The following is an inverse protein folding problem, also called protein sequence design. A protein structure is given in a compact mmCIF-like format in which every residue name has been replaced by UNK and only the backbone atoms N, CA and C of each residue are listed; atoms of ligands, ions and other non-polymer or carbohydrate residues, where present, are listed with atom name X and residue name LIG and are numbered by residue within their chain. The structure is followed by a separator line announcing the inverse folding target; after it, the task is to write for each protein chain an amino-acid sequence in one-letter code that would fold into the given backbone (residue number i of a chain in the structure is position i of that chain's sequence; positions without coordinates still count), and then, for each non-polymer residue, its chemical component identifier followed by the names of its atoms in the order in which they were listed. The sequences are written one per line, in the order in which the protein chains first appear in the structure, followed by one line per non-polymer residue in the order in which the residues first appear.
data_IF_609957283795
#
_entry.id   IF_609957283795
#
_cell.length_a   1.000
_cell.length_b   1.000
_cell.length_c   1.000
_cell.angle_alpha   90.00
_cell.angle_beta   90.00
_cell.angle_gamma   90.00
#
_symmetry.space_group_name_H-M   'P 1'
#
loop_
_entity.id
_entity.type
_entity.pdbx_description
1 polymer ?
#
# COMPACT_ATOMS: atom_id res chain seq x y z
N UNK A 1 10.24 24.72 11.69
CA UNK A 1 9.95 23.34 11.91
C UNK A 1 9.42 22.58 11.35
N UNK A 2 9.45 21.55 10.24
CA UNK A 2 8.42 21.28 8.93
C UNK A 2 7.27 20.56 10.21
N UNK A 3 5.77 20.69 10.19
CA UNK A 3 4.81 20.07 10.73
C UNK A 3 4.26 18.45 10.05
N UNK A 4 4.09 17.77 10.82
CA UNK A 4 3.21 16.59 10.18
C UNK A 4 2.05 16.83 9.10
N UNK A 5 1.57 17.97 9.34
CA UNK A 5 0.93 18.54 8.99
C UNK A 5 0.76 18.94 7.07
N UNK A 6 2.03 19.47 6.94
CA UNK A 6 2.80 19.91 6.21
C UNK A 6 3.13 19.34 5.30
N UNK A 7 3.20 17.77 5.64
CA UNK A 7 4.32 17.03 5.06
C UNK A 7 3.16 15.66 4.42
N UNK A 8 1.73 15.94 5.24
CA UNK A 8 0.66 15.40 4.85
C UNK A 8 0.23 15.74 3.44
N UNK A 9 -0.30 17.35 3.64
CA UNK A 9 -0.61 18.11 2.98
C UNK A 9 0.09 17.86 1.29
N UNK A 10 1.62 18.51 1.60
CA UNK A 10 2.31 17.86 0.25
C UNK A 10 2.36 16.61 -0.38
N UNK A 11 2.27 15.56 0.44
CA UNK A 11 1.81 14.35 -0.23
C UNK A 11 1.09 14.51 -0.92
N UNK A 12 -0.15 14.70 -0.31
CA UNK A 12 -1.47 14.96 -0.84
C UNK A 12 -1.77 15.38 -2.41
N UNK A 13 -0.70 16.61 -2.64
CA UNK A 13 -0.76 17.57 -3.33
C UNK A 13 0.13 16.41 -4.84
N UNK A 14 0.89 16.05 -4.30
CA UNK A 14 2.26 15.19 -4.98
C UNK A 14 1.74 14.49 -5.84
N UNK A 15 0.21 13.29 -4.66
CA UNK A 15 -0.04 11.77 -5.11
C UNK A 15 -0.84 11.72 -6.65
N UNK A 16 -1.53 12.63 -7.00
CA UNK A 16 -2.38 12.77 -8.39
C UNK A 16 -0.99 12.59 -9.42
N UNK A 17 -0.40 13.42 -9.09
CA UNK A 17 1.15 13.52 -9.94
C UNK A 17 2.19 12.11 -10.17
N UNK A 18 2.36 11.41 -9.16
CA UNK A 18 2.58 10.47 -8.70
C UNK A 18 1.95 9.33 -9.52
N UNK A 19 0.56 9.24 -8.93
CA UNK A 19 -0.33 8.24 -9.96
C UNK A 19 0.03 8.53 -11.73
N UNK A 20 -0.39 9.81 -11.95
CA UNK A 20 -0.52 10.06 -13.27
C UNK A 20 1.03 9.68 -13.88
N UNK A 21 1.94 9.62 -13.30
CA UNK A 21 3.40 9.26 -13.64
C UNK A 21 3.40 7.59 -13.99
N UNK A 22 2.10 7.02 -13.81
CA UNK A 22 2.20 5.38 -13.40
C UNK A 22 3.16 4.55 -13.06
N UNK A 23 3.23 3.25 -13.14
CA UNK A 23 3.81 1.80 -12.58
C UNK A 23 5.51 2.47 -12.96
N UNK A 24 6.52 2.06 -12.88
CA UNK A 24 7.74 2.03 -12.69
C UNK A 24 8.55 0.85 -11.68
N UNK A 25 9.88 0.76 -12.41
CA UNK A 25 10.78 -0.07 -11.33
C UNK A 25 10.74 0.52 -10.02
N UNK A 26 10.38 1.83 -9.53
CA UNK A 26 10.50 1.98 -8.43
C UNK A 26 8.71 2.63 -7.56
N UNK A 27 7.72 2.32 -8.59
CA UNK A 27 6.51 2.68 -8.18
C UNK A 27 5.56 1.64 -8.80
N UNK A 28 4.93 1.22 -7.55
CA UNK A 28 3.73 -0.39 -7.82
C UNK A 28 2.34 0.46 -7.30
N UNK A 29 1.48 -0.13 -7.97
CA UNK A 29 -0.02 0.34 -7.50
C UNK A 29 -0.39 -1.02 -6.89
N UNK A 30 -1.60 -0.89 -6.01
CA UNK A 30 -2.35 -2.36 -6.00
C UNK A 30 -3.79 -2.28 -6.01
N UNK A 31 -4.50 -2.59 -5.91
CA UNK A 31 -5.43 -2.23 -5.40
C UNK A 31 -6.18 -2.38 -4.09
N UNK A 32 -5.74 -3.25 -3.65
CA UNK A 32 -6.03 -3.87 -2.22
C UNK A 32 -5.12 -4.69 -1.99
N UNK A 33 -5.04 -4.70 -0.37
CA UNK A 33 -3.67 -5.76 0.06
C UNK A 33 -4.40 -7.02 0.26
N UNK A 34 -6.01 -7.42 0.33
CA UNK A 34 -6.35 -8.95 0.42
C UNK A 34 -7.32 -8.93 -0.43
N UNK A 35 -8.58 -8.05 -0.53
CA UNK A 35 -9.88 -8.17 -1.11
C UNK A 35 -9.27 -8.47 -2.59
N UNK A 36 -10.26 -9.52 -3.12
CA UNK A 36 -10.04 -9.78 -4.65
C UNK A 36 -11.18 -8.73 -4.95
N UNK A 37 -11.35 -7.93 -5.99
CA UNK A 37 -11.80 -6.89 -6.50
C UNK A 37 -13.02 -7.90 -7.50
N UNK A 38 -11.91 -8.60 -8.23
CA UNK A 38 -12.89 -9.58 -9.48
C UNK A 38 -13.89 -10.65 -8.63
N UNK A 39 -13.17 -11.43 -7.84
CA UNK A 39 -14.11 -12.82 -7.26
C UNK A 39 -14.75 -12.32 -5.75
N UNK A 40 -14.79 -11.00 -5.31
CA UNK A 40 -15.42 -10.35 -4.26
C UNK A 40 -15.61 -10.89 -2.80
N UNK A 41 -14.15 -11.55 -2.59
CA UNK A 41 -13.85 -12.21 -1.66
C UNK A 41 -12.39 -11.88 -0.92
N UNK A 42 -12.00 -12.29 0.30
CA UNK A 42 -10.59 -12.03 1.23
C UNK A 42 -9.94 -13.16 0.32
N UNK A 43 -8.62 -12.62 -0.63
CA UNK A 43 -7.87 -13.20 -1.26
C UNK A 43 -6.16 -13.26 -0.20
N UNK A 44 -5.67 -14.31 -0.12
CA UNK A 44 -4.40 -14.11 0.90
C UNK A 44 -3.17 -14.18 0.26
N UNK A 45 -3.30 -14.52 -1.30
CA UNK A 45 -2.37 -14.97 -2.41
C UNK A 45 -2.22 -13.38 -2.67
N UNK A 46 -2.48 -12.49 -2.60
CA UNK A 46 -2.62 -10.61 -2.84
C UNK A 46 -1.54 -10.27 -1.88
N UNK A 47 -1.64 -10.68 -0.72
CA UNK A 47 -1.10 -10.17 0.62
C UNK A 47 0.26 -10.86 0.18
N UNK A 48 0.73 -12.10 -0.33
CA UNK A 48 2.04 -12.42 -0.80
C UNK A 48 2.50 -11.74 -2.05
N UNK A 49 2.08 -10.86 -2.96
CA UNK A 49 1.95 -10.60 -3.85
C UNK A 49 2.60 -8.95 -3.43
N UNK A 50 2.00 -8.64 -2.50
CA UNK A 50 2.54 -7.58 -1.84
C UNK A 50 3.92 -7.37 -0.92
N UNK A 51 4.21 -8.36 -0.32
CA UNK A 51 4.93 -8.35 0.40
C UNK A 51 6.22 -9.33 -0.94
N UNK A 52 5.99 -10.01 -1.45
CA UNK A 52 7.07 -9.79 -3.09
C UNK A 52 7.32 -8.05 -3.64
N UNK A 53 6.28 -7.61 -3.82
CA UNK A 53 7.01 -6.44 -4.14
C UNK A 53 7.70 -5.69 -2.75
N UNK A 54 7.25 -5.62 -1.65
CA UNK A 54 8.08 -4.57 -0.51
C UNK A 54 9.42 -5.34 -0.36
N UNK A 55 9.52 -6.88 -0.21
CA UNK A 55 10.97 -7.68 -0.66
C UNK A 55 11.82 -6.59 -1.78
N UNK A 56 11.17 -6.55 -3.00
CA UNK A 56 11.55 -6.44 -4.05
C UNK A 56 12.55 -4.67 -3.93
N UNK A 57 11.77 -4.37 -3.51
CA UNK A 57 12.26 -2.48 -2.50
C UNK A 57 13.16 -2.19 -2.11
N UNK A 58 12.80 -3.57 -1.08
CA UNK A 58 14.28 -3.27 0.11
C UNK A 58 15.24 -3.92 -0.60
N UNK A 59 15.22 -4.77 -1.27
CA UNK A 59 16.56 -5.23 -2.11
C UNK A 59 17.18 -4.25 -3.38
N UNK A 60 16.53 -3.52 -3.45
CA UNK A 60 16.81 -2.14 -4.68
C UNK A 60 17.78 -1.27 -3.30
N UNK A 61 18.81 -0.84 -4.76
CA UNK A 61 19.58 0.14 -3.39
C UNK A 61 18.94 1.36 -3.42
N UNK A 62 18.02 1.42 -4.85
CA UNK A 62 17.12 3.05 -4.70
C UNK A 62 16.02 2.70 -3.92
N UNK A 63 15.75 1.57 -3.24
CA UNK A 63 13.97 1.40 -2.91
C UNK A 63 12.99 1.67 -3.41
N UNK A 64 11.90 1.44 -2.99
CA UNK A 64 10.57 1.91 -4.37
C UNK A 64 9.73 2.31 -2.97
N UNK A 65 8.20 2.85 -4.05
CA UNK A 65 6.88 3.25 -3.35
C UNK A 65 5.97 2.71 -3.80
N UNK A 66 5.07 1.68 -2.98
CA UNK A 66 4.20 1.27 -3.02
C UNK A 66 2.67 1.49 -2.85
N UNK A 67 2.02 1.69 -3.87
CA UNK A 67 0.41 2.64 -3.13
C UNK A 67 -0.44 1.11 -3.20
N UNK A 68 -0.85 1.17 -2.51
CA UNK A 68 -1.96 0.31 -1.83
C UNK A 68 -3.42 1.21 -2.35
N UNK A 69 -4.70 0.56 -2.58
CA UNK A 69 -5.87 1.22 -3.16
C UNK A 69 -5.72 2.07 -4.28
N UNK A 70 -4.97 1.93 -4.96
CA UNK A 70 -4.80 2.19 -6.52
C UNK A 70 -5.07 1.20 -7.88
N UNK A 71 -6.00 1.27 -8.53
CA UNK A 71 -5.91 0.34 -9.39
C UNK A 71 -4.83 0.47 -10.32
N UNK A 72 -4.51 -0.37 -11.66
CA UNK A 72 -3.66 -0.15 -12.84
C UNK A 72 -3.71 0.81 -14.05
N UNK A 73 -5.08 1.34 -13.90
CA UNK A 73 -5.40 2.76 -14.73
C UNK A 73 -5.38 3.98 -13.87
N UNK A 74 -4.56 3.83 -12.34
CA UNK A 74 -4.37 5.32 -11.57
C UNK A 74 -5.84 5.38 -10.79
N UNK A 75 -7.00 4.58 -10.86
CA UNK A 75 -8.31 4.59 -10.35
C UNK A 75 -8.19 4.76 -8.41
N UNK A 76 -8.26 5.74 -7.94
CA UNK A 76 -8.04 5.45 -6.31
C UNK A 76 -9.41 4.72 -5.99
N UNK A 77 -9.55 3.55 -5.50
CA UNK A 77 -10.13 2.27 -4.85
C UNK A 77 -10.82 2.93 -3.54
N UNK A 78 -9.92 3.54 -2.45
CA UNK A 78 -10.26 3.16 -1.36
C UNK A 78 -9.78 1.86 -1.01
N UNK A 79 -9.85 2.31 1.02
CA UNK A 79 -9.69 0.55 1.16
C UNK A 79 -10.68 0.22 2.17
N UNK A 80 -11.90 0.65 1.69
CA UNK A 80 -12.77 0.20 2.57
C UNK A 80 -13.05 -1.37 2.47
N UNK A 81 -13.23 -1.94 1.53
CA UNK A 81 -13.24 -3.64 1.61
C UNK A 81 -12.32 -4.12 2.02
N UNK A 82 -10.94 -3.55 2.67
CA UNK A 82 -9.84 -4.34 2.92
C UNK A 82 -9.92 -4.49 4.32
N UNK A 83 -10.77 -2.78 4.95
CA UNK A 83 -10.98 -2.46 6.67
C UNK A 83 -11.90 -3.52 7.04
N UNK A 84 -13.08 -4.07 5.72
CA UNK A 84 -14.30 -4.44 5.98
C UNK A 84 -13.64 -6.47 6.78
N UNK A 85 -12.43 -6.58 5.66
CA UNK A 85 -12.13 -8.01 6.18
C UNK A 85 -11.65 -7.90 7.26
N UNK A 86 -11.17 -7.14 8.36
CA UNK A 86 -10.28 -7.48 9.82
C UNK A 86 -10.53 -7.66 10.80
N UNK A 87 -10.17 -8.17 11.64
CA UNK A 87 -10.55 -8.20 12.66
C UNK A 87 -11.39 -6.75 13.82
N UNK A 88 -10.26 -6.08 13.56
CA UNK A 88 -10.39 -5.01 13.94
C UNK A 88 -10.66 -3.30 12.66
N UNK A 89 -11.43 -3.49 11.87
CA UNK A 89 -12.22 -2.80 10.95
C UNK A 89 -11.12 -1.03 11.18
N UNK A 90 -11.10 -0.18 9.73
CA UNK A 90 -10.12 0.89 10.09
C UNK A 90 -8.79 0.87 9.70
N UNK A 91 -8.48 1.84 9.88
CA UNK A 91 -6.78 2.72 9.04
C UNK A 91 -5.81 1.70 10.34
N UNK A 92 -6.27 1.93 11.44
CA UNK A 92 -5.65 1.31 12.97
C UNK A 92 -5.11 -0.34 12.40
N UNK A 93 -6.32 -0.70 12.04
CA UNK A 93 -6.28 -2.43 11.77
C UNK A 93 -5.74 -2.77 11.02
N UNK A 94 -5.82 -1.94 9.61
CA UNK A 94 -5.08 -2.23 8.63
C UNK A 94 -3.67 -2.22 8.44
N UNK A 95 -3.30 -1.21 9.16
CA UNK A 95 -1.63 -0.58 9.65
C UNK A 95 -1.15 -1.57 10.50
N UNK A 96 -1.59 -2.12 11.42
CA UNK A 96 -1.47 -3.16 12.38
C UNK A 96 -1.20 -4.53 11.52
N UNK A 97 -2.32 -4.99 10.79
CA UNK A 97 -2.57 -6.11 9.91
C UNK A 97 -1.23 -6.12 9.02
N UNK A 98 -0.95 -4.97 7.98
CA UNK A 98 0.09 -4.78 6.85
C UNK A 98 1.46 -5.22 7.57
N UNK A 99 1.67 -4.48 8.92
CA UNK A 99 2.65 -4.28 10.27
C UNK A 99 2.87 -5.60 10.47
N UNK A 100 2.22 -6.86 10.79
CA UNK A 100 2.05 -8.13 10.60
C UNK A 100 2.46 -9.17 9.83
N UNK A 101 2.21 -8.74 8.72
CA UNK A 101 2.03 -9.56 7.35
C UNK A 101 3.92 -9.81 7.05
N UNK A 102 4.22 -8.21 7.21
CA UNK A 102 5.54 -7.60 6.86
C UNK A 102 6.73 -8.37 7.70
N UNK A 103 6.22 -8.21 9.48
CA UNK A 103 7.02 -8.61 10.21
C UNK A 103 7.32 -10.19 10.49
N UNK A 104 6.41 -10.82 10.27
CA UNK A 104 6.43 -12.21 10.16
C UNK A 104 7.40 -12.64 9.01
N UNK A 105 7.92 -11.42 7.99
CA UNK A 105 9.01 -12.23 6.72
C UNK A 105 9.95 -11.04 7.23
N UNK A 106 11.16 -11.27 8.45
CA UNK A 106 12.23 -11.22 8.32
C UNK A 106 13.22 -9.97 7.93
N UNK A 107 12.45 -8.38 7.43
CA UNK A 107 13.16 -7.88 6.86
C UNK A 107 12.19 -6.44 7.30
N UNK A 108 12.76 -5.20 7.87
CA UNK A 108 11.67 -4.39 8.65
C UNK A 108 11.89 -3.27 7.33
N UNK A 109 10.78 -2.45 6.96
CA UNK A 109 10.33 -1.78 5.66
C UNK A 109 9.72 -0.48 6.91
N UNK A 110 10.23 1.14 5.83
CA UNK A 110 9.72 2.38 6.25
C UNK A 110 8.26 2.35 5.13
N UNK A 111 7.29 2.87 5.09
CA UNK A 111 5.96 2.79 4.52
C UNK A 111 5.19 4.00 5.25
N UNK A 112 4.49 4.48 3.93
CA UNK A 112 3.46 5.49 3.79
C UNK A 112 2.04 4.65 3.33
N UNK A 113 0.99 5.07 4.60
CA UNK A 113 -0.13 4.70 4.23
C UNK A 113 -1.29 6.04 3.66
N UNK A 114 -2.06 5.70 2.87
CA UNK A 114 -2.70 6.90 2.42
C UNK A 114 -4.43 6.03 2.73
#
# INVERSE_FOLDING_TARGET
MLNIDYLKSKLDNDLPSIIQQGESSRLEFKSSLRWDMAESRINRVLENVILKTLAGFLNSPVGGTLLISVADNGDIIGLEKDYLTLKKPGQDGFEQSLMTAISNRHSAPLFIIL
#
